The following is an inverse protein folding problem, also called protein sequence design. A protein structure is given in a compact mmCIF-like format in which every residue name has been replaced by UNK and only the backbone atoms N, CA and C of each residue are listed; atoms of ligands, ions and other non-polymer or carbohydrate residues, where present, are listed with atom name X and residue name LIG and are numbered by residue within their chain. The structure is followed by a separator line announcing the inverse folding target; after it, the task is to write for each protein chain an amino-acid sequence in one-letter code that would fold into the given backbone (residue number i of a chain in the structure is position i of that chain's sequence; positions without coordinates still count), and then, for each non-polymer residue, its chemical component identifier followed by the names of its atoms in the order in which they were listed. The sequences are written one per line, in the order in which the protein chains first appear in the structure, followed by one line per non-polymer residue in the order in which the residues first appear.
data_IF_964673145469
#
_entry.id   IF_964673145469
#
_cell.length_a   1.000
_cell.length_b   1.000
_cell.length_c   1.000
_cell.angle_alpha   90.00
_cell.angle_beta   90.00
_cell.angle_gamma   90.00
#
_symmetry.space_group_name_H-M   'P 1'
#
loop_
_entity.id
_entity.type
_entity.pdbx_description
1 polymer ?
#
# COMPACT_ATOMS: atom_id res chain seq x y z
N UNK A 1 67.58 -81.83 -2.59
CA UNK A 1 67.98 -80.45 -3.63
C UNK A 1 66.81 -80.43 -4.63
N UNK A 2 66.13 -79.11 -4.57
CA UNK A 2 65.39 -78.36 -5.81
C UNK A 2 64.84 -77.64 -5.79
N UNK A 3 65.59 -75.53 -5.33
CA UNK A 3 64.46 -74.94 -6.06
C UNK A 3 63.31 -74.35 -5.36
N UNK A 4 64.27 -72.93 -5.16
CA UNK A 4 63.28 -71.87 -5.09
C UNK A 4 62.46 -71.48 -6.43
N UNK A 5 61.27 -71.32 -6.18
CA UNK A 5 60.11 -70.44 -7.47
C UNK A 5 58.99 -69.90 -6.34
N UNK A 6 58.42 -69.11 -6.61
CA UNK A 6 58.24 -67.71 -6.82
C UNK A 6 57.30 -66.76 -5.80
N UNK A 7 57.54 -65.76 -5.46
CA UNK A 7 56.21 -64.92 -4.82
C UNK A 7 54.89 -64.67 -5.69
N UNK A 8 53.99 -65.05 -4.85
CA UNK A 8 52.61 -64.81 -5.05
C UNK A 8 52.21 -63.03 -4.94
N UNK A 9 52.30 -62.63 -6.64
CA UNK A 9 51.17 -61.08 -7.15
C UNK A 9 49.72 -61.67 -6.18
N UNK A 10 48.90 -60.69 -5.32
CA UNK A 10 48.28 -60.46 -5.51
C UNK A 10 47.70 -58.81 -4.70
N UNK A 11 48.44 -57.61 -5.08
CA UNK A 11 47.30 -56.56 -6.29
C UNK A 11 45.76 -57.41 -5.48
N UNK A 12 45.49 -56.01 -4.71
CA UNK A 12 44.18 -54.95 -5.02
C UNK A 12 43.02 -54.96 -3.98
N UNK A 13 42.76 -53.58 -3.54
CA UNK A 13 41.35 -52.80 -3.01
C UNK A 13 41.38 -52.62 -1.46
N UNK A 14 42.26 -51.67 -1.28
CA UNK A 14 41.57 -51.16 0.04
C UNK A 14 40.21 -50.38 -0.64
N UNK A 15 39.32 -51.11 -0.05
CA UNK A 15 38.00 -49.97 -0.34
C UNK A 15 37.98 -49.42 1.31
N UNK A 16 38.56 -48.06 0.76
CA UNK A 16 38.20 -46.81 1.35
C UNK A 16 37.20 -46.35 0.83
N UNK A 17 35.76 -46.89 1.35
CA UNK A 17 34.50 -46.24 1.47
C UNK A 17 34.80 -45.29 2.42
N UNK A 18 34.98 -44.11 2.03
CA UNK A 18 34.55 -42.62 2.76
C UNK A 18 33.39 -42.33 2.94
N UNK A 19 32.64 -42.76 3.54
CA UNK A 19 31.42 -42.42 3.93
C UNK A 19 30.95 -40.88 3.80
N UNK A 20 30.74 -39.99 2.67
CA UNK A 20 30.36 -39.03 3.11
C UNK A 20 28.78 -38.94 3.76
N UNK A 21 28.51 -38.90 5.10
CA UNK A 21 27.20 -38.99 6.03
C UNK A 21 26.24 -37.74 4.78
N UNK A 22 25.18 -38.16 4.79
CA UNK A 22 24.49 -36.78 4.09
C UNK A 22 24.61 -36.05 4.89
N UNK A 23 25.21 -35.04 4.06
CA UNK A 23 24.40 -33.18 4.62
C UNK A 23 22.95 -32.89 4.91
N UNK A 24 22.60 -33.09 6.24
CA UNK A 24 21.05 -32.36 5.95
C UNK A 24 20.71 -31.20 5.31
N UNK A 25 19.61 -31.16 4.75
CA UNK A 25 18.83 -30.22 3.72
C UNK A 25 18.03 -29.46 4.69
N UNK A 26 18.76 -28.29 5.01
CA UNK A 26 18.43 -27.44 5.98
C UNK A 26 17.17 -26.68 4.75
N UNK A 27 16.15 -27.03 5.64
CA UNK A 27 14.54 -26.93 4.66
C UNK A 27 14.68 -24.87 5.31
N UNK A 28 15.24 -23.92 3.81
CA UNK A 28 14.80 -23.06 4.14
C UNK A 28 13.68 -22.79 4.98
N UNK A 29 13.71 -22.21 6.34
CA UNK A 29 12.38 -21.64 6.60
C UNK A 29 11.34 -20.81 5.29
N UNK A 30 10.31 -21.40 5.51
CA UNK A 30 9.04 -20.55 4.70
C UNK A 30 8.96 -19.28 4.28
N UNK A 31 9.48 -18.77 3.67
CA UNK A 31 9.70 -17.23 2.91
C UNK A 31 8.37 -16.80 3.90
N UNK A 32 8.58 -15.40 4.58
CA UNK A 32 7.62 -14.74 4.85
C UNK A 32 6.62 -14.30 4.04
N UNK A 33 5.62 -14.96 3.82
CA UNK A 33 4.55 -14.34 3.30
C UNK A 33 3.66 -13.61 3.93
N UNK A 34 4.00 -12.03 3.55
CA UNK A 34 2.73 -10.89 4.57
C UNK A 34 1.51 -11.12 3.61
N UNK A 35 0.99 -11.47 4.79
CA UNK A 35 -0.36 -11.37 4.59
C UNK A 35 -1.38 -9.92 4.06
N UNK A 36 -1.25 -9.87 3.42
CA UNK A 36 -2.28 -8.47 2.40
C UNK A 36 -3.48 -8.53 2.85
N UNK A 37 -3.79 -7.76 4.49
CA UNK A 37 -5.11 -7.86 4.62
C UNK A 37 -5.94 -8.08 3.32
N UNK A 38 -7.43 -8.51 3.33
CA UNK A 38 -8.10 -7.56 1.84
C UNK A 38 -8.80 -7.04 2.41
N UNK A 39 -8.36 -5.35 0.88
CA UNK A 39 -8.70 -4.43 1.58
C UNK A 39 -10.21 -3.77 1.89
N UNK A 40 -10.37 -3.16 2.50
CA UNK A 40 -11.17 -2.62 3.51
C UNK A 40 -12.53 -1.63 2.62
N UNK A 41 -13.52 -2.10 2.77
CA UNK A 41 -14.72 -1.37 1.88
C UNK A 41 -14.82 0.09 3.46
N UNK A 42 -13.94 0.82 3.62
CA UNK A 42 -14.56 1.56 4.77
C UNK A 42 -13.93 3.20 4.27
N UNK A 43 -14.29 4.00 4.84
CA UNK A 43 -14.17 5.86 4.56
C UNK A 43 -13.74 6.13 6.18
N UNK A 44 -13.24 7.17 6.11
CA UNK A 44 -13.25 8.29 7.93
C UNK A 44 -14.86 8.83 7.41
N UNK A 45 -14.97 9.07 9.00
CA UNK A 45 -16.37 9.66 9.53
C UNK A 45 -15.71 10.38 11.02
N UNK A 46 -16.59 11.59 10.97
CA UNK A 46 -16.24 12.03 12.49
C UNK A 46 -17.74 10.94 13.49
N UNK A 47 -17.03 10.69 14.81
CA UNK A 47 -17.83 10.60 15.49
C UNK A 47 -16.69 10.91 16.79
N UNK A 48 -17.85 11.81 17.79
CA UNK A 48 -17.42 12.26 18.95
C UNK A 48 -16.17 13.11 18.47
N UNK A 49 -16.08 14.24 17.70
CA UNK A 49 -14.89 14.80 17.01
C UNK A 49 -13.60 14.49 16.78
N UNK A 50 -13.33 13.03 16.66
CA UNK A 50 -12.90 12.08 16.36
C UNK A 50 -12.86 11.32 14.50
N UNK A 51 -11.18 11.28 13.62
CA UNK A 51 -11.97 10.02 12.93
C UNK A 51 -12.19 8.95 13.36
N UNK A 52 -13.38 8.48 12.49
CA UNK A 52 -13.55 6.72 12.75
C UNK A 52 -13.89 6.11 12.00
N UNK A 53 -13.00 4.70 11.55
CA UNK A 53 -13.71 4.04 10.63
C UNK A 53 -15.16 3.75 10.26
N UNK A 54 -15.54 3.64 9.41
CA UNK A 54 -17.07 3.63 9.21
C UNK A 54 -17.28 2.84 7.89
N UNK A 55 -17.87 1.57 7.62
CA UNK A 55 -18.38 0.95 6.55
C UNK A 55 -18.56 1.65 5.14
N UNK A 56 -18.72 1.81 4.25
CA UNK A 56 -19.01 2.24 2.80
C UNK A 56 -19.67 1.15 2.23
N UNK A 57 -20.89 1.64 1.49
CA UNK A 57 -22.07 0.90 0.84
C UNK A 57 -20.64 0.69 -0.86
N UNK A 58 -19.83 0.46 -1.04
CA UNK A 58 -19.32 0.28 -2.28
C UNK A 58 -18.77 -0.97 -2.92
N UNK A 59 -19.78 -1.27 -4.22
CA UNK A 59 -19.53 -2.62 -4.90
C UNK A 59 -17.54 -2.82 -5.24
N UNK A 60 -16.60 -1.59 -5.26
CA UNK A 60 -15.51 -1.54 -5.68
C UNK A 60 -14.70 -1.05 -4.36
N UNK A 61 -13.27 -1.19 -3.82
CA UNK A 61 -12.35 -0.95 -2.71
C UNK A 61 -11.28 0.40 -3.81
N UNK A 62 -11.50 0.62 -4.68
CA UNK A 62 -10.47 1.18 -5.40
C UNK A 62 -10.75 2.48 -4.43
N UNK A 63 -9.86 3.62 -4.27
CA UNK A 63 -9.01 4.85 -3.68
C UNK A 63 -10.53 5.86 -4.35
N UNK A 64 -10.73 6.20 -5.94
CA UNK A 64 -11.85 6.55 -6.33
C UNK A 64 -12.96 5.87 -5.33
N UNK A 65 -13.66 4.97 -5.63
CA UNK A 65 -15.15 4.62 -5.23
C UNK A 65 -15.36 5.12 -3.46
N UNK A 66 -13.73 4.62 -2.94
CA UNK A 66 -14.31 4.72 -1.54
C UNK A 66 -14.04 6.70 -1.03
N UNK A 67 -13.32 6.86 -2.03
CA UNK A 67 -13.63 8.78 -2.25
C UNK A 67 -14.72 9.56 -1.98
N UNK A 68 -15.70 8.88 -3.19
CA UNK A 68 -16.77 8.88 -4.20
C UNK A 68 -17.82 8.73 -2.74
N UNK A 69 -18.12 7.43 -1.67
CA UNK A 69 -19.14 7.40 -1.04
C UNK A 69 -18.55 7.97 0.53
N UNK A 70 -17.07 8.55 0.85
CA UNK A 70 -17.33 9.50 1.61
C UNK A 70 -17.71 10.97 1.29
N UNK A 71 -17.65 11.18 -0.09
CA UNK A 71 -18.88 12.59 -0.15
C UNK A 71 -19.78 12.56 -0.46
N UNK A 72 -20.19 11.15 -1.06
CA UNK A 72 -21.96 11.57 -0.89
C UNK A 72 -22.18 10.89 0.72
N UNK A 73 -21.82 10.37 1.71
CA UNK A 73 -22.06 10.37 3.27
C UNK A 73 -22.03 11.58 3.72
N UNK A 74 -21.06 12.36 3.03
CA UNK A 74 -20.80 14.46 3.00
C UNK A 74 -22.26 14.61 3.08
N UNK A 75 -23.70 14.28 2.35
CA UNK A 75 -24.64 14.82 1.58
C UNK A 75 -26.07 14.12 2.71
N UNK A 76 -25.72 13.06 3.52
CA UNK A 76 -27.09 12.64 3.99
C UNK A 76 -27.09 12.45 5.19
N UNK A 77 -27.61 12.33 5.98
CA UNK A 77 -28.01 12.27 7.79
C UNK A 77 -27.19 10.96 8.19
N UNK A 78 -26.48 11.51 9.05
CA UNK A 78 -25.09 10.47 9.89
C UNK A 78 -25.29 10.16 10.97
N UNK A 79 -26.70 9.99 11.79
CA UNK A 79 -27.09 10.07 13.46
C UNK A 79 -25.92 10.32 13.93
N UNK A 80 -25.05 9.53 14.80
CA UNK A 80 -24.13 9.70 15.47
C UNK A 80 -22.81 9.90 15.50
N UNK A 81 -22.76 10.23 14.03
CA UNK A 81 -21.10 10.44 12.90
C UNK A 81 -21.70 11.61 12.53
N UNK A 82 -20.91 12.35 12.19
CA UNK A 82 -20.33 13.28 11.20
C UNK A 82 -19.33 13.53 10.44
N UNK A 83 -19.04 14.38 9.67
CA UNK A 83 -18.46 15.05 8.57
C UNK A 83 -17.91 16.85 8.47
N UNK A 84 -16.69 17.24 8.15
CA UNK A 84 -16.16 17.86 8.32
C UNK A 84 -16.23 18.27 6.25
N UNK A 85 -16.84 17.31 5.79
CA UNK A 85 -16.69 17.84 3.89
C UNK A 85 -18.35 18.06 3.66
N UNK A 86 -19.09 18.82 4.42
CA UNK A 86 -20.39 19.45 4.63
C UNK A 86 -20.45 20.65 3.61
N UNK A 87 -21.26 20.73 2.22
CA UNK A 87 -20.64 21.70 1.15
C UNK A 87 -19.35 21.79 0.37
N UNK A 88 -18.78 20.64 0.32
CA UNK A 88 -17.53 20.08 -0.40
C UNK A 88 -18.22 18.81 -1.37
N UNK A 89 -17.69 18.36 -2.34
CA UNK A 89 -18.20 18.01 -3.90
C UNK A 89 -16.56 17.07 -4.35
N UNK A 90 -16.52 16.13 -4.15
CA UNK A 90 -15.80 14.91 -4.81
C UNK A 90 -15.76 15.69 -7.03
N UNK A 91 -14.89 15.44 -7.02
CA UNK A 91 -14.99 15.92 -8.46
C UNK A 91 -13.59 14.63 -9.22
N UNK A 92 -12.71 14.55 -9.10
CA UNK A 92 -11.80 13.44 -9.80
C UNK A 92 -10.46 13.48 -8.62
N UNK A 93 -9.68 11.96 -8.73
CA UNK A 93 -8.53 11.34 -8.78
C UNK A 93 -7.77 12.04 -10.10
N UNK A 94 -6.26 12.44 -9.79
CA UNK A 94 -5.22 11.94 -10.45
C UNK A 94 -4.44 11.26 -9.89
N UNK A 95 -3.60 10.18 -10.57
CA UNK A 95 -2.21 10.10 -9.99
C UNK A 95 -0.95 10.33 -10.59
N UNK A 96 -0.33 10.76 -9.91
CA UNK A 96 1.43 10.60 -10.44
C UNK A 96 1.93 9.31 -10.34
N UNK A 97 1.67 8.62 -11.52
CA UNK A 97 2.21 7.48 -12.05
C UNK A 97 3.25 8.06 -13.25
N UNK A 98 4.54 8.00 -12.29
CA UNK A 98 5.61 8.47 -13.55
C UNK A 98 5.65 7.19 -14.40
N UNK A 99 5.59 7.74 -15.68
CA UNK A 99 6.01 6.34 -16.75
C UNK A 99 7.74 6.09 -16.87
N UNK A 100 7.56 4.99 -16.64
CA UNK A 100 9.38 4.00 -16.58
C UNK A 100 9.49 4.97 -18.37
N UNK A 101 10.69 6.02 -18.56
CA UNK A 101 11.10 6.06 -19.32
C UNK A 101 12.15 5.48 -19.13
N UNK A 102 12.41 4.46 -19.69
CA UNK A 102 13.76 3.67 -19.72
C UNK A 102 15.12 4.48 -20.08
N UNK A 103 15.98 4.41 -18.87
CA UNK A 103 17.50 4.59 -18.99
C UNK A 103 17.70 5.88 -18.13
N UNK A 104 18.05 5.88 -17.08
CA UNK A 104 19.24 7.07 -16.17
C UNK A 104 17.72 7.47 -15.12
N UNK A 105 18.47 7.34 -13.90
CA UNK A 105 18.21 8.34 -12.60
C UNK A 105 17.11 7.95 -11.76
N UNK A 106 17.47 6.84 -10.90
CA UNK A 106 16.46 6.94 -9.88
C UNK A 106 15.99 7.93 -8.83
N UNK A 107 15.51 8.97 -9.76
CA UNK A 107 14.47 9.38 -8.84
C UNK A 107 13.73 8.85 -7.95
N UNK A 108 12.97 9.54 -6.28
CA UNK A 108 12.56 8.49 -5.78
C UNK A 108 11.59 9.15 -6.07
N UNK A 109 10.61 8.04 -5.66
CA UNK A 109 9.24 7.46 -6.48
C UNK A 109 8.02 8.25 -5.64
N UNK A 110 8.01 9.62 -5.75
CA UNK A 110 6.60 10.01 -4.40
C UNK A 110 5.41 9.64 -5.05
N UNK A 111 4.65 8.34 -5.04
CA UNK A 111 3.44 8.48 -5.54
C UNK A 111 2.55 9.26 -5.04
N UNK A 112 2.09 10.55 -5.83
CA UNK A 112 1.55 11.83 -5.43
C UNK A 112 0.13 11.22 -5.99
N UNK A 113 -1.10 10.96 -4.83
CA UNK A 113 -3.08 11.22 -5.62
C UNK A 113 -3.21 12.42 -5.22
N UNK A 114 -3.63 13.02 -6.15
CA UNK A 114 -4.30 14.42 -6.25
C UNK A 114 -5.70 14.10 -6.16
N UNK A 115 -6.20 14.48 -5.10
CA UNK A 115 -7.88 14.56 -4.76
C UNK A 115 -8.51 16.03 -5.37
N UNK A 116 -8.96 15.89 -6.45
CA UNK A 116 -10.16 17.32 -7.21
C UNK A 116 -11.39 17.29 -6.16
N UNK A 117 -11.52 18.36 -5.60
CA UNK A 117 -12.59 18.96 -5.13
C UNK A 117 -13.68 20.06 -5.17
N UNK A 118 -14.77 20.65 -5.30
CA UNK A 118 -15.22 21.92 -5.00
C UNK A 118 -15.83 22.02 -3.86
N UNK A 119 -15.97 23.22 -3.73
CA UNK A 119 -17.38 24.21 -2.57
C UNK A 119 -16.24 25.28 -2.08
N UNK A 120 -17.18 25.73 -1.47
CA UNK A 120 -16.63 27.32 -0.81
C UNK A 120 -16.54 27.17 0.36
N UNK A 121 -15.22 28.50 0.69
CA UNK A 121 -14.40 28.16 1.84
C UNK A 121 -13.62 26.99 2.04
N UNK A 122 -12.30 27.07 3.18
CA UNK A 122 -11.33 26.51 3.37
C UNK A 122 -11.93 24.89 4.20
N UNK A 123 -11.19 23.60 3.48
CA UNK A 123 -10.94 22.67 4.20
C UNK A 123 -10.87 22.59 6.06
N UNK A 124 -10.94 22.35 6.72
CA UNK A 124 -10.37 22.10 8.06
C UNK A 124 -9.38 21.07 8.12
N UNK A 125 -8.84 20.82 9.57
CA UNK A 125 -7.95 20.05 9.28
C UNK A 125 -8.31 18.60 9.55
N UNK A 126 -9.62 18.14 10.35
CA UNK A 126 -10.93 17.15 10.32
C UNK A 126 -11.28 16.55 8.87
N UNK A 127 -11.85 17.65 7.83
CA UNK A 127 -11.81 17.55 6.79
C UNK A 127 -10.73 16.96 5.38
N UNK A 128 -9.78 17.68 5.49
CA UNK A 128 -8.12 17.16 5.36
C UNK A 128 -8.34 15.63 5.19
N UNK A 129 -8.57 15.34 7.07
CA UNK A 129 -8.21 13.99 7.38
C UNK A 129 -8.86 13.14 6.88
N UNK A 130 -9.69 13.33 6.80
CA UNK A 130 -11.17 12.75 6.20
C UNK A 130 -10.66 11.71 5.05
N UNK A 131 -10.50 12.90 4.38
CA UNK A 131 -10.18 12.57 2.72
C UNK A 131 -8.56 11.68 2.34
N UNK A 132 -7.44 12.45 3.23
CA UNK A 132 -6.03 11.90 3.31
C UNK A 132 -6.27 10.10 3.86
N UNK A 133 -6.70 10.23 4.92
CA UNK A 133 -6.90 8.95 5.52
C UNK A 133 -7.70 7.95 4.64
N UNK A 134 -8.97 8.31 3.95
CA UNK A 134 -9.59 7.45 3.10
C UNK A 134 -8.92 6.78 2.04
N UNK A 135 -8.03 7.84 1.36
CA UNK A 135 -7.08 7.53 0.69
C UNK A 135 -6.37 6.56 0.84
N UNK A 136 -5.51 6.60 1.55
CA UNK A 136 -4.62 5.78 2.26
C UNK A 136 -4.80 4.62 2.58
N UNK A 137 -5.79 4.24 2.90
CA UNK A 137 -6.03 2.89 3.79
C UNK A 137 -5.84 1.50 3.32
N UNK A 138 -6.03 1.35 1.56
CA UNK A 138 -5.07 0.38 0.80
C UNK A 138 -4.46 0.74 -0.26
N UNK A 139 -3.65 1.71 -0.63
CA UNK A 139 -3.09 2.50 -1.67
C UNK A 139 -1.61 3.06 -1.25
N UNK A 140 -0.95 2.97 -1.89
CA UNK A 140 0.47 2.90 -1.70
C UNK A 140 0.90 4.05 -2.19
N UNK A 141 0.17 5.39 -1.77
CA UNK A 141 0.62 6.58 -1.80
C UNK A 141 1.12 7.23 -1.15
N UNK A 142 2.49 7.61 -1.34
CA UNK A 142 3.56 8.40 -0.09
C UNK A 142 2.26 9.58 0.36
N UNK A 143 1.70 10.63 -0.74
CA UNK A 143 1.14 11.54 -0.60
C UNK A 143 0.04 11.88 -0.83
N UNK A 144 -1.16 13.12 -0.65
CA UNK A 144 -2.16 12.94 -1.03
C UNK A 144 -2.62 14.66 -0.82
N UNK A 145 -2.19 14.90 -2.43
CA UNK A 145 -2.21 16.34 -2.82
C UNK A 145 -4.13 16.72 -2.82
N UNK A 146 -4.57 17.81 -2.24
CA UNK A 146 -5.72 18.27 -2.26
C UNK A 146 -5.86 19.39 -2.98
N UNK A 147 -6.57 19.43 -3.99
CA UNK A 147 -6.75 21.07 -4.87
C UNK A 147 -8.37 21.06 -4.92
N UNK A 148 -8.71 22.50 -4.83
CA UNK A 148 -10.13 23.01 -5.25
C UNK A 148 -10.21 23.42 -6.10
N UNK A 149 -11.06 23.17 -7.02
CA UNK A 149 -11.43 23.85 -8.36
C UNK A 149 -12.20 24.47 -8.35
N UNK A 150 -12.52 25.73 -8.83
CA UNK A 150 -13.34 27.04 -8.16
C UNK A 150 -13.79 27.85 -9.44
N UNK A 151 -15.02 27.84 -9.50
CA UNK A 151 -16.09 27.96 -10.79
C UNK A 151 -15.40 29.39 -11.39
N UNK A 152 -15.27 29.81 -12.37
CA UNK A 152 -14.32 30.96 -12.97
C UNK A 152 -13.39 31.28 -12.82
N UNK A 153 -12.39 30.84 -11.78
CA UNK A 153 -11.19 31.00 -10.97
C UNK A 153 -10.00 29.67 -11.15
N UNK A 154 -8.90 29.89 -11.50
CA UNK A 154 -7.45 29.13 -10.96
C UNK A 154 -8.52 27.70 -10.26
N UNK A 155 -7.74 26.44 -10.49
CA UNK A 155 -7.89 26.07 -8.59
C UNK A 155 -6.70 26.07 -7.95
N UNK A 156 -6.97 25.98 -7.11
CA UNK A 156 -6.28 26.56 -5.29
C UNK A 156 -6.11 25.12 -4.86
N UNK A 157 -4.09 24.72 -4.64
CA UNK A 157 -3.93 23.84 -3.87
C UNK A 157 -4.24 24.07 -2.21
N UNK A 158 -5.18 23.02 -1.41
CA UNK A 158 -5.34 22.92 -0.29
C UNK A 158 -4.02 22.97 0.45
N UNK A 159 -2.75 21.97 0.03
CA UNK A 159 -2.23 21.79 0.52
C UNK A 159 -1.64 19.73 0.34
N UNK A 160 -0.33 19.55 0.62
CA UNK A 160 0.08 17.87 0.46
C UNK A 160 0.37 17.68 1.88
N UNK A 161 -0.47 16.18 2.13
CA UNK A 161 -0.59 15.73 3.32
C UNK A 161 -0.69 14.09 3.26
N UNK A 162 0.01 13.70 4.49
CA UNK A 162 0.10 12.16 4.89
C UNK A 162 -1.08 12.02 5.77
N UNK A 163 -1.79 10.51 6.02
CA UNK A 163 -2.86 10.55 6.70
C UNK A 163 -2.19 10.63 8.69
N UNK A 164 -1.02 10.40 8.82
CA UNK A 164 -0.17 10.59 9.85
C UNK A 164 -0.04 12.04 10.75
N UNK A 165 0.19 13.26 9.56
CA UNK A 165 0.41 14.37 9.85
C UNK A 165 -0.97 14.99 10.30
N UNK A 166 -2.00 14.37 9.89
CA UNK A 166 -3.53 15.08 9.86
C UNK A 166 -4.24 14.44 11.53
N UNK A 167 -3.85 12.82 11.42
CA UNK A 167 -4.21 12.18 12.82
C UNK A 167 -4.19 12.82 14.23
#
# INVERSE_FOLDING_TARGET
MKKIHAALAALSLAVTACGISPTDVQERSRVPTAKIPPPSKTIYLIRNGKLALEPADVQSNTVSALLWALFEASTQPLDDRDTALRGFTYLRIEDSLDPVQRDEIQLPRTSTLTVYIRGEGTLTKLGKAQIVCTAQQDAAYEQVKIVRENVNRPSEPEGRFTCGELR
#
